data_IF_187623610515
#
_entry.id   IF_187623610515
#
_cell.length_a   1.000
_cell.length_b   1.000
_cell.length_c   1.000
_cell.angle_alpha   90.00
_cell.angle_beta   90.00
_cell.angle_gamma   90.00
#
_symmetry.space_group_name_H-M   'P 1'
#
loop_
_entity.id
_entity.type
_entity.pdbx_description
1 polymer ?
#
# COMPACT_ATOMS: atom_id res chain seq x y z
N UNK A 1 11.07 13.48 2.75
CA UNK A 1 11.72 12.04 3.37
C UNK A 1 10.78 10.64 3.11
N UNK A 2 11.46 9.65 3.42
CA UNK A 2 11.13 8.34 3.06
C UNK A 2 9.98 8.09 3.27
N UNK A 3 9.57 8.03 4.49
CA UNK A 3 8.31 8.09 5.23
C UNK A 3 7.39 8.32 4.84
N UNK A 4 7.25 9.92 4.56
CA UNK A 4 6.39 10.70 3.87
C UNK A 4 5.88 10.17 2.78
N UNK A 5 6.90 9.77 1.62
CA UNK A 5 6.67 9.11 0.41
C UNK A 5 6.02 7.78 0.52
N UNK A 6 6.31 6.95 1.36
CA UNK A 6 5.72 5.66 1.27
C UNK A 6 4.27 5.89 2.08
N UNK A 7 3.98 6.68 2.80
CA UNK A 7 2.54 6.90 3.59
C UNK A 7 1.87 7.24 2.68
N UNK A 8 2.18 8.44 1.53
CA UNK A 8 1.57 8.91 0.87
C UNK A 8 1.35 7.49 -1.04
N UNK A 9 1.86 6.97 -0.78
CA UNK A 9 1.63 5.35 -2.02
C UNK A 9 0.81 4.30 -1.25
N UNK A 10 0.82 4.62 -0.07
CA UNK A 10 0.15 3.44 0.58
C UNK A 10 -1.21 4.11 0.54
N UNK A 11 -1.57 5.43 0.69
CA UNK A 11 -2.10 6.22 0.98
C UNK A 11 -3.13 5.79 -0.60
N UNK A 12 -2.74 6.21 -1.83
CA UNK A 12 -3.26 5.46 -2.73
C UNK A 12 -3.50 4.35 -2.80
N UNK A 13 -3.01 3.91 -2.59
CA UNK A 13 -3.42 2.27 -3.02
C UNK A 13 -4.12 1.49 -2.28
N UNK A 14 -4.38 2.27 -0.87
CA UNK A 14 -5.60 1.70 -0.53
C UNK A 14 -7.24 2.62 -1.00
N UNK A 15 -7.05 3.60 -1.59
CA UNK A 15 -7.75 4.07 -2.57
C UNK A 15 -8.20 3.40 -3.64
N UNK A 16 -7.50 2.85 -4.25
CA UNK A 16 -7.38 1.83 -5.61
C UNK A 16 -7.98 0.92 -4.84
N UNK A 17 -7.98 0.45 -3.86
CA UNK A 17 -8.23 -0.83 -3.49
C UNK A 17 -9.72 -0.77 -3.53
N UNK A 18 -10.43 0.29 -2.61
CA UNK A 18 -11.40 0.62 -2.33
C UNK A 18 -12.36 0.91 -3.93
N UNK A 19 -11.85 1.27 -4.70
CA UNK A 19 -12.56 1.33 -5.70
C UNK A 19 -12.78 -0.08 -6.62
N UNK A 20 -11.50 -0.82 -6.19
CA UNK A 20 -11.53 -2.21 -7.50
C UNK A 20 -12.97 -3.01 -7.05
N UNK A 21 -13.33 -3.29 -8.04
CA UNK A 21 -14.60 -4.26 -7.89
C UNK A 21 -14.60 -6.18 -8.21
N UNK A 22 -13.29 -6.13 -8.71
CA UNK A 22 -12.82 -7.48 -9.26
C UNK A 22 -11.99 -7.43 -7.92
N UNK A 23 -12.24 -8.66 -7.80
CA UNK A 23 -11.59 -9.63 -6.42
C UNK A 23 -10.43 -10.29 -6.86
N UNK A 24 -9.60 -10.27 -7.63
CA UNK A 24 -8.30 -10.82 -8.39
C UNK A 24 -7.77 -9.11 -8.34
N UNK A 25 -8.11 -8.02 -8.88
CA UNK A 25 -6.67 -7.09 -8.82
C UNK A 25 -6.95 -6.72 -7.03
N UNK A 26 -8.22 -6.79 -6.57
CA UNK A 26 -7.76 -6.34 -4.72
C UNK A 26 -6.91 -7.11 -4.27
N UNK A 27 -6.73 -8.52 -4.68
CA UNK A 27 -5.64 -9.29 -4.09
C UNK A 27 -4.32 -9.22 -4.63
N UNK A 28 -4.28 -8.17 -5.88
CA UNK A 28 -2.79 -7.47 -6.32
C UNK A 28 -2.49 -6.60 -5.25
N UNK A 29 -3.14 -5.93 -5.24
CA UNK A 29 -3.50 -4.07 -4.82
C UNK A 29 -2.85 -5.10 -3.08
N UNK A 30 -3.40 -5.71 -2.73
CA UNK A 30 -3.86 -5.82 -1.40
C UNK A 30 -2.11 -6.35 -1.04
N UNK A 31 -1.50 -7.01 -1.72
CA UNK A 31 -0.05 -7.89 -1.95
C UNK A 31 0.77 -6.63 -1.87
N UNK A 32 0.35 -5.47 -2.33
CA UNK A 32 1.44 -4.15 -2.59
C UNK A 32 1.63 -3.19 -1.16
N UNK A 33 0.08 -3.35 -0.74
CA UNK A 33 -0.36 -2.56 0.30
C UNK A 33 0.56 -3.22 1.55
N UNK A 34 0.54 -4.67 1.62
CA UNK A 34 1.29 -5.51 2.52
C UNK A 34 3.19 -5.02 2.50
N UNK A 35 3.31 -4.96 1.57
CA UNK A 35 4.81 -4.49 1.02
C UNK A 35 5.02 -3.10 1.51
N UNK A 36 4.42 -2.27 1.35
CA UNK A 36 4.44 -1.11 1.59
C UNK A 36 4.48 -1.02 3.13
N UNK A 37 3.79 -1.86 3.80
CA UNK A 37 3.75 -1.75 5.43
C UNK A 37 4.74 -2.23 6.00
N UNK A 38 5.32 -3.54 5.10
CA UNK A 38 6.41 -3.58 5.83
C UNK A 38 8.03 -3.17 5.49
N UNK A 39 7.78 -2.03 4.30
CA UNK A 39 9.20 -1.09 4.04
C UNK A 39 8.54 -0.10 5.14
N UNK A 40 7.59 0.20 5.33
CA UNK A 40 7.18 1.39 6.69
C UNK A 40 7.98 1.00 7.59
N UNK A 41 7.54 -0.22 8.24
CA UNK A 41 7.95 -0.82 9.59
C UNK A 41 9.60 -0.73 9.65
N UNK A 42 10.78 -1.39 8.31
CA UNK A 42 11.77 -1.67 8.28
C UNK A 42 12.53 -0.34 8.33
N UNK A 43 12.35 0.68 7.63
CA UNK A 43 12.84 2.10 7.67
C UNK A 43 12.60 2.52 9.17
N UNK A 44 11.32 2.48 10.64
CA UNK A 44 11.76 2.99 11.13
C UNK A 44 13.08 2.04 12.39
N UNK A 45 13.40 1.32 11.98
CA UNK A 45 14.30 0.68 12.32
C UNK A 45 15.59 1.02 11.82
#
# INVERSE_FOLDING_TARGET
MKNDYLKKVLFELENIYENLKSNKDKRMIKKLIIKVKEWLENDRN
#
